data_IF_901910093153
#
_entry.id   IF_901910093153
#
_cell.length_a   1.000
_cell.length_b   1.000
_cell.length_c   1.000
_cell.angle_alpha   90.00
_cell.angle_beta   90.00
_cell.angle_gamma   90.00
#
_symmetry.space_group_name_H-M   'P 1'
#
loop_
_entity.id
_entity.type
_entity.pdbx_description
1 polymer ?
#
# COMPACT_ATOMS: atom_id res chain seq x y z
N UNK A 1 -48.63 58.05 6.53
CA UNK A 1 -47.99 57.20 6.23
C UNK A 1 -46.77 56.40 6.90
N UNK A 2 -46.82 55.34 7.15
CA UNK A 2 -46.18 54.18 8.09
C UNK A 2 -45.89 52.83 7.84
N UNK A 3 -47.22 52.12 7.57
CA UNK A 3 -47.27 50.90 6.70
C UNK A 3 -46.27 50.78 5.89
N UNK A 4 -45.80 51.39 4.69
CA UNK A 4 -44.90 51.67 4.16
C UNK A 4 -43.70 51.28 3.55
N UNK A 5 -43.30 51.67 4.50
CA UNK A 5 -41.68 51.62 4.87
C UNK A 5 -41.35 50.34 6.03
N UNK A 6 -42.40 49.51 6.67
CA UNK A 6 -42.19 48.81 7.41
C UNK A 6 -42.83 47.46 6.22
N UNK A 7 -43.28 47.64 5.21
CA UNK A 7 -43.35 46.61 4.45
C UNK A 7 -41.91 46.28 3.54
N UNK A 8 -41.59 47.38 3.11
CA UNK A 8 -40.65 47.64 2.12
C UNK A 8 -38.65 46.83 2.94
N UNK A 9 -38.96 47.45 4.63
CA UNK A 9 -37.80 46.67 5.57
C UNK A 9 -38.27 45.35 5.20
N UNK A 10 -39.01 44.69 5.94
CA UNK A 10 -39.31 43.49 6.45
C UNK A 10 -38.84 42.66 4.53
N UNK A 11 -39.55 43.36 3.33
CA UNK A 11 -39.07 42.93 2.34
C UNK A 11 -37.26 42.61 2.13
N UNK A 12 -36.40 43.47 2.35
CA UNK A 12 -35.16 43.98 2.66
C UNK A 12 -34.41 42.65 3.21
N UNK A 13 -35.24 42.39 4.55
CA UNK A 13 -34.98 41.21 5.70
C UNK A 13 -35.16 39.80 5.03
N UNK A 14 -35.71 40.00 4.40
CA UNK A 14 -36.27 38.93 3.98
C UNK A 14 -34.93 37.87 3.17
N UNK A 15 -34.94 38.71 1.84
CA UNK A 15 -33.93 38.74 0.95
C UNK A 15 -32.69 38.76 1.73
N UNK A 16 -32.23 39.21 2.42
CA UNK A 16 -31.34 38.94 2.99
C UNK A 16 -30.94 38.47 4.08
N UNK A 17 -31.73 36.88 4.42
CA UNK A 17 -31.80 35.95 5.28
C UNK A 17 -31.88 34.87 4.36
N UNK A 18 -32.32 35.45 3.26
CA UNK A 18 -32.72 34.00 1.91
C UNK A 18 -31.31 33.94 1.12
N UNK A 19 -30.48 35.05 1.05
CA UNK A 19 -29.20 35.31 0.81
C UNK A 19 -28.09 34.69 1.36
N UNK A 20 -28.41 35.00 2.69
CA UNK A 20 -27.49 34.38 4.00
C UNK A 20 -27.56 32.37 4.19
N UNK A 21 -28.56 31.93 3.68
CA UNK A 21 -29.38 30.81 3.79
C UNK A 21 -28.84 30.16 2.63
N UNK A 22 -28.61 30.91 1.44
CA UNK A 22 -27.67 29.75 0.40
C UNK A 22 -26.54 30.41 0.67
N UNK A 23 -25.64 31.38 0.49
CA UNK A 23 -24.60 31.14 1.18
C UNK A 23 -24.30 30.25 2.18
N UNK A 24 -24.62 30.11 2.98
CA UNK A 24 -24.33 28.83 4.35
C UNK A 24 -24.54 27.52 3.43
N UNK A 25 -25.38 27.16 2.68
CA UNK A 25 -25.47 26.00 1.93
C UNK A 25 -24.01 25.78 1.19
N UNK A 26 -24.08 26.73 0.33
CA UNK A 26 -22.83 26.83 -0.36
C UNK A 26 -21.39 25.90 0.60
N UNK A 27 -21.39 26.94 1.38
CA UNK A 27 -19.74 26.66 2.53
C UNK A 27 -20.27 25.17 3.03
N UNK A 28 -21.53 24.86 3.33
CA UNK A 28 -21.53 23.64 3.85
C UNK A 28 -21.37 22.53 2.61
N UNK A 29 -21.68 22.57 1.42
CA UNK A 29 -21.11 21.88 0.04
C UNK A 29 -20.17 21.51 0.11
N UNK A 30 -19.52 22.49 0.04
CA UNK A 30 -17.84 23.07 -0.13
C UNK A 30 -17.27 22.08 0.75
N UNK A 31 -17.17 22.56 2.21
CA UNK A 31 -16.77 21.96 3.05
C UNK A 31 -16.87 20.13 3.26
N UNK A 32 -18.10 19.52 2.66
CA UNK A 32 -18.55 18.72 2.31
C UNK A 32 -17.55 17.76 1.68
N UNK A 33 -17.17 19.19 0.08
CA UNK A 33 -16.59 18.58 -1.36
C UNK A 33 -15.41 18.32 -0.47
N UNK A 34 -14.45 19.15 0.24
CA UNK A 34 -13.23 19.18 1.05
C UNK A 34 -12.81 17.92 1.70
N UNK A 35 -14.07 17.66 2.92
CA UNK A 35 -13.65 16.43 3.31
C UNK A 35 -13.69 15.05 2.95
N UNK A 36 -14.62 15.14 1.66
CA UNK A 36 -14.52 14.08 0.73
C UNK A 36 -13.39 13.58 0.44
N UNK A 37 -12.45 14.61 -0.47
CA UNK A 37 -11.80 15.12 -1.29
C UNK A 37 -10.53 14.56 -0.26
N UNK A 38 -10.53 14.96 0.76
CA UNK A 38 -9.36 14.79 2.01
C UNK A 38 -9.52 13.01 2.19
N UNK A 39 -10.80 12.65 2.94
CA UNK A 39 -10.81 11.68 3.16
C UNK A 39 -10.19 10.28 1.68
N UNK A 40 -10.12 10.72 0.58
CA UNK A 40 -10.11 9.79 -0.44
C UNK A 40 -8.25 9.77 -0.32
N UNK A 41 -7.75 11.26 -0.65
CA UNK A 41 -6.66 11.52 -0.24
C UNK A 41 -5.73 10.48 0.47
N UNK A 42 -6.35 10.71 1.57
CA UNK A 42 -5.72 9.93 2.90
C UNK A 42 -6.22 7.99 2.79
N UNK A 43 -7.05 7.78 1.83
CA UNK A 43 -7.15 6.25 1.71
C UNK A 43 -6.63 5.90 0.73
N UNK A 44 -6.05 6.84 -0.42
CA UNK A 44 -4.64 6.30 -1.48
C UNK A 44 -3.78 6.67 -0.98
N UNK A 45 -3.35 7.49 0.11
CA UNK A 45 -1.91 7.12 0.87
C UNK A 45 -1.45 5.92 1.43
N UNK A 46 -2.80 6.19 2.46
CA UNK A 46 -2.47 4.50 2.85
C UNK A 46 -2.36 3.28 2.19
N UNK A 47 -3.45 3.55 1.41
CA UNK A 47 -3.23 2.09 0.59
C UNK A 47 -1.89 2.06 0.03
N UNK A 48 -1.40 2.69 -1.06
CA UNK A 48 -0.08 3.20 -1.52
C UNK A 48 1.38 2.94 -0.97
N UNK A 49 1.34 3.55 0.72
CA UNK A 49 2.13 3.19 2.11
C UNK A 49 1.71 1.96 1.97
N UNK A 50 1.20 1.06 1.99
CA UNK A 50 0.92 -0.01 2.89
C UNK A 50 0.86 -1.15 1.50
N UNK A 51 0.81 -1.14 0.07
CA UNK A 51 1.51 -2.11 -0.99
C UNK A 51 3.22 -1.58 -1.26
N UNK A 52 4.04 -0.53 -0.88
CA UNK A 52 5.01 -0.28 -0.85
C UNK A 52 5.90 -1.08 0.22
N UNK A 53 5.42 -0.92 1.46
CA UNK A 53 5.63 -1.46 2.58
C UNK A 53 5.58 -3.13 2.24
N UNK A 54 4.80 -3.32 2.12
CA UNK A 54 4.55 -5.11 1.64
C UNK A 54 5.18 -5.76 0.89
N UNK A 55 5.86 -4.73 -0.62
CA UNK A 55 6.42 -4.99 -1.50
C UNK A 55 7.88 -5.04 -1.47
N UNK A 56 8.32 -4.25 -0.81
CA UNK A 56 9.53 -4.17 -0.07
C UNK A 56 9.68 -4.90 0.71
N UNK A 57 9.02 -5.57 2.03
CA UNK A 57 9.31 -6.26 3.04
C UNK A 57 9.12 -7.79 2.12
N UNK A 58 8.22 -7.81 1.25
CA UNK A 58 8.33 -9.28 0.46
C UNK A 58 9.65 -9.79 0.15
N UNK A 59 10.10 -8.74 -0.85
CA UNK A 59 11.37 -8.68 -1.70
C UNK A 59 12.79 -9.05 -0.98
N UNK A 60 12.81 -8.04 0.54
CA UNK A 60 13.58 -8.18 1.53
C UNK A 60 13.69 -10.06 2.23
N UNK A 61 12.57 -10.23 2.43
CA UNK A 61 12.33 -11.69 3.22
C UNK A 61 12.20 -12.63 2.02
N UNK A 62 12.00 -12.52 0.58
CA UNK A 62 12.58 -13.63 -0.42
C UNK A 62 13.61 -13.55 -0.50
N UNK A 63 14.73 -12.53 -0.38
CA UNK A 63 16.50 -12.67 -0.82
C UNK A 63 16.84 -13.00 0.01
N UNK A 64 16.39 -13.00 1.10
CA UNK A 64 17.22 -13.37 2.29
C UNK A 64 16.74 -14.86 2.71
N UNK A 65 15.89 -15.28 2.75
CA UNK A 65 15.32 -16.58 2.96
C UNK A 65 16.24 -17.59 1.51
N UNK A 66 15.65 -16.86 0.18
CA UNK A 66 16.59 -17.85 -0.78
C UNK A 66 17.91 -17.53 -0.96
N UNK A 67 18.64 -16.61 -0.35
CA UNK A 67 20.16 -16.71 -0.30
C UNK A 67 20.45 -17.94 1.06
N UNK A 68 20.02 -17.43 2.41
CA UNK A 68 20.04 -18.95 3.53
C UNK A 68 20.17 -19.92 2.57
N UNK A 69 18.74 -20.64 2.36
CA UNK A 69 18.67 -21.23 2.06
C UNK A 69 19.64 -22.25 0.40
N UNK A 70 20.05 -21.44 -0.51
CA UNK A 70 20.96 -21.10 -1.43
C UNK A 70 22.62 -21.74 -0.74
N UNK A 71 22.92 -20.98 0.58
CA UNK A 71 23.65 -21.41 1.08
C UNK A 71 23.72 -22.91 1.89
N UNK A 72 22.93 -22.74 2.64
CA UNK A 72 22.71 -24.38 3.11
C UNK A 72 22.56 -25.48 2.01
N UNK A 73 22.26 -25.17 0.65
CA UNK A 73 22.31 -26.48 -0.16
C UNK A 73 23.50 -26.35 -0.46
N UNK A 74 24.71 -25.76 -0.93
CA UNK A 74 25.89 -25.46 -1.32
C UNK A 74 26.40 -26.23 -0.38
N UNK A 75 26.51 -25.75 0.91
CA UNK A 75 26.97 -26.13 1.87
C UNK A 75 26.65 -27.50 2.12
N UNK A 76 25.74 -28.27 1.96
CA UNK A 76 25.69 -29.54 2.22
C UNK A 76 26.07 -30.26 0.87
N UNK A 77 26.14 -29.93 -0.46
CA UNK A 77 26.50 -30.42 -1.65
C UNK A 77 28.44 -30.19 -1.49
N UNK A 78 28.79 -29.42 -1.53
CA UNK A 78 30.26 -29.17 -1.10
C UNK A 78 31.08 -30.13 0.55
N UNK A 79 30.29 -30.63 1.57
CA UNK A 79 30.31 -31.27 2.47
C UNK A 79 30.71 -32.54 2.34
N UNK A 80 29.35 -33.40 1.20
CA UNK A 80 28.99 -34.78 1.03
C UNK A 80 30.36 -35.03 -0.19
N UNK A 81 30.40 -33.98 -1.29
CA UNK A 81 31.05 -34.29 -2.09
C UNK A 81 32.73 -34.73 -1.43
N UNK A 82 33.09 -33.90 -0.50
CA UNK A 82 34.20 -33.45 0.22
C UNK A 82 34.31 -35.13 0.67
N UNK A 83 33.41 -36.48 0.90
CA UNK A 83 32.88 -37.47 1.62
C UNK A 83 33.44 -38.43 0.46
N UNK A 84 33.34 -38.04 -0.32
CA UNK A 84 33.04 -38.87 -1.67
C UNK A 84 31.98 -39.49 -2.37
N UNK A 85 31.07 -38.71 -2.03
CA UNK A 85 29.99 -38.80 -2.51
C UNK A 85 29.52 -38.72 -4.10
N UNK A 86 28.84 -39.34 -4.70
CA UNK A 86 28.42 -38.84 -5.80
C UNK A 86 27.32 -38.22 -6.33
N UNK A 87 27.21 -37.34 -7.40
CA UNK A 87 26.45 -36.55 -7.70
C UNK A 87 24.80 -36.94 -7.71
N UNK A 88 24.44 -37.65 -7.89
CA UNK A 88 23.22 -38.56 -7.49
C UNK A 88 22.99 -38.92 -6.11
N UNK A 89 23.62 -39.32 -5.14
CA UNK A 89 23.28 -39.68 -4.43
C UNK A 89 23.45 -38.40 -3.34
N UNK A 90 23.98 -36.92 -3.74
CA UNK A 90 23.87 -35.65 -2.85
C UNK A 90 22.78 -35.33 -3.76
N UNK A 91 22.30 -35.37 -4.82
CA UNK A 91 21.09 -34.87 -5.25
C UNK A 91 19.65 -35.58 -4.50
N UNK A 92 19.98 -36.57 -3.75
CA UNK A 92 19.00 -36.94 -3.21
C UNK A 92 18.92 -36.76 -1.63
N UNK A 93 20.01 -36.35 -0.77
CA UNK A 93 20.43 -36.03 0.36
C UNK A 93 19.48 -34.95 0.82
N UNK A 94 20.35 -33.75 -0.47
CA UNK A 94 20.42 -32.38 -0.62
C UNK A 94 18.85 -31.86 -0.66
N UNK A 95 18.16 -33.25 -1.45
CA UNK A 95 16.50 -32.95 -2.05
C UNK A 95 16.51 -31.98 -3.20
N UNK A 96 17.70 -31.77 -3.92
CA UNK A 96 17.92 -30.81 -5.47
C UNK A 96 18.15 -32.00 -6.29
N UNK A 97 17.76 -30.93 -7.41
CA UNK A 97 18.00 -31.95 -8.89
C UNK A 97 19.84 -32.08 -8.95
N UNK A 98 20.33 -33.25 -9.59
CA UNK A 98 21.59 -33.97 -10.28
C UNK A 98 22.07 -32.95 -10.51
N UNK A 99 21.36 -32.00 -11.55
CA UNK A 99 21.76 -31.21 -12.71
C UNK A 99 22.09 -29.65 -11.73
N UNK A 100 21.37 -29.11 -10.53
CA UNK A 100 22.20 -28.12 -9.53
C UNK A 100 23.49 -28.88 -9.14
N UNK A 101 23.35 -30.01 -8.69
CA UNK A 101 24.73 -30.27 -7.60
C UNK A 101 25.87 -30.49 -8.28
N UNK A 102 25.64 -30.86 -9.93
CA UNK A 102 26.56 -30.20 -11.14
C UNK A 102 26.94 -28.51 -11.24
N UNK A 103 26.10 -27.73 -11.08
CA UNK A 103 26.34 -26.50 -11.26
C UNK A 103 26.83 -26.04 -10.07
N UNK A 104 26.78 -26.37 -8.90
CA UNK A 104 27.92 -26.26 -7.68
C UNK A 104 28.92 -26.80 -7.50
N UNK A 105 29.33 -27.51 -8.12
CA UNK A 105 30.33 -28.14 -7.87
C UNK A 105 31.94 -27.94 -9.32
N UNK A 106 30.88 -27.52 -10.30
CA UNK A 106 31.82 -27.24 -12.09
C UNK A 106 31.90 -28.15 -12.32
#
# INVERSE_FOLDING_TARGET
MAGKDEYIREAETYDTLVQMTDEKKQMEYEAREKALRDYQSQMLSAENAGFKKGEQSGFEKGERSGYQNGLKKAKCVFQLNAQGKTAAEIAEICQMPEQEVLDVLG
#
